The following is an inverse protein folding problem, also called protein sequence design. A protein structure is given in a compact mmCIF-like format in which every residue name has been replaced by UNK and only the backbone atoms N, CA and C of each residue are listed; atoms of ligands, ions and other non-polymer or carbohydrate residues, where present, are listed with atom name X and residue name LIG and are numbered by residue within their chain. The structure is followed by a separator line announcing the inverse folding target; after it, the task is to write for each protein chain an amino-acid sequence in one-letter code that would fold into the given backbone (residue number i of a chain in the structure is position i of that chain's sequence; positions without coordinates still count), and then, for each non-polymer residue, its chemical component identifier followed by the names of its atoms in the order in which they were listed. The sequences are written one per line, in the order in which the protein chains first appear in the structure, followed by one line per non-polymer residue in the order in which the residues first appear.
data_IF_325671537052
#
_entry.id   IF_325671537052
#
_cell.length_a   1.000
_cell.length_b   1.000
_cell.length_c   1.000
_cell.angle_alpha   90.00
_cell.angle_beta   90.00
_cell.angle_gamma   90.00
#
_symmetry.space_group_name_H-M   'P 1'
#
loop_
_entity.id
_entity.type
_entity.pdbx_description
1 polymer ?
#
# COMPACT_ATOMS: atom_id res chain seq x y z
N UNK A 1 -4.07 18.81 4.92
CA UNK A 1 -4.62 17.82 4.22
C UNK A 1 -5.38 17.57 2.85
N UNK A 2 -5.85 19.18 2.54
CA UNK A 2 -6.91 19.51 1.22
C UNK A 2 -5.68 19.02 0.01
N UNK A 3 -4.49 19.35 0.53
CA UNK A 3 -3.68 19.75 -0.90
C UNK A 3 -3.72 17.92 -1.58
N UNK A 4 -2.80 17.26 -0.25
CA UNK A 4 -2.93 15.70 -0.87
C UNK A 4 -4.27 15.12 -1.28
N UNK A 5 -5.34 15.43 -0.86
CA UNK A 5 -6.51 14.81 -0.90
C UNK A 5 -6.95 15.55 -2.62
N UNK A 6 -7.08 16.69 -2.75
CA UNK A 6 -6.93 16.93 -3.98
C UNK A 6 -5.71 16.30 -5.28
N UNK A 7 -4.77 16.32 -4.66
CA UNK A 7 -3.35 15.05 -5.66
C UNK A 7 -3.75 13.60 -5.73
N UNK A 8 -4.42 13.63 -4.61
CA UNK A 8 -5.03 12.07 -4.86
C UNK A 8 -6.09 12.05 -5.77
N UNK A 9 -7.11 12.47 -5.68
CA UNK A 9 -8.54 12.92 -6.06
C UNK A 9 -8.07 12.93 -8.10
N UNK A 10 -7.78 13.84 -7.98
CA UNK A 10 -6.99 13.81 -9.65
C UNK A 10 -5.63 12.45 -10.22
N UNK A 11 -5.29 11.78 -8.93
CA UNK A 11 -4.12 11.16 -10.15
C UNK A 11 -5.44 9.90 -9.82
N UNK A 12 -6.17 9.38 -8.80
CA UNK A 12 -7.26 8.88 -9.06
C UNK A 12 -8.32 8.89 -10.47
N UNK A 13 -8.60 10.11 -10.97
CA UNK A 13 -9.84 10.91 -11.81
C UNK A 13 -8.88 10.31 -12.78
N UNK A 14 -7.47 11.03 -13.18
CA UNK A 14 -6.84 10.53 -14.59
C UNK A 14 -6.28 9.33 -15.07
N UNK A 15 -6.14 8.64 -13.43
CA UNK A 15 -5.93 6.64 -14.34
C UNK A 15 -6.92 6.18 -13.94
N UNK A 16 -8.16 6.48 -13.65
CA UNK A 16 -9.61 6.12 -13.64
C UNK A 16 -9.27 4.45 -12.46
N UNK A 17 -8.62 4.97 -11.13
CA UNK A 17 -8.34 3.90 -10.92
C UNK A 17 -10.02 3.24 -10.15
N UNK A 18 -10.56 3.60 -9.71
CA UNK A 18 -11.54 3.44 -8.77
C UNK A 18 -13.06 3.49 -9.54
N UNK A 19 -13.56 2.54 -9.35
CA UNK A 19 -15.07 2.78 -9.85
C UNK A 19 -16.10 2.66 -9.19
N UNK A 20 -17.77 2.86 -9.48
CA UNK A 20 -18.97 2.94 -8.51
C UNK A 20 -18.96 1.45 -8.05
N UNK A 21 -19.07 1.27 -6.31
CA UNK A 21 -19.22 0.66 -6.15
C UNK A 21 -18.14 -0.76 -5.70
N UNK A 22 -17.10 -0.61 -5.88
CA UNK A 22 -15.78 -1.46 -5.77
C UNK A 22 -15.27 -1.03 -3.99
N UNK A 23 -14.67 -2.49 -3.42
CA UNK A 23 -14.01 -2.59 -2.25
C UNK A 23 -12.35 -1.79 -2.91
N UNK A 24 -11.92 -1.32 -2.06
CA UNK A 24 -10.22 -1.13 -2.36
C UNK A 24 -9.24 -1.42 -1.18
N UNK A 25 -9.28 -2.44 -1.06
CA UNK A 25 -7.97 -2.52 -0.37
C UNK A 25 -7.41 -1.70 0.03
N UNK A 26 -6.54 -1.24 1.10
CA UNK A 26 -4.98 -0.43 0.98
C UNK A 26 -4.27 -1.60 1.99
N UNK A 27 -3.01 -1.97 1.02
CA UNK A 27 -1.79 -2.95 1.75
C UNK A 27 -1.24 -1.96 2.85
N UNK A 28 -1.75 -2.46 3.91
CA UNK A 28 -1.16 -1.03 5.22
C UNK A 28 0.29 -2.02 5.95
N UNK A 29 1.63 -1.36 5.48
CA UNK A 29 2.98 -1.76 5.83
C UNK A 29 3.34 -1.49 7.35
N UNK A 30 2.50 -0.57 7.68
CA UNK A 30 2.68 0.36 9.09
C UNK A 30 3.63 1.41 8.99
N UNK A 31 4.14 1.53 7.64
CA UNK A 31 5.09 3.32 7.21
C UNK A 31 4.51 3.82 6.59
N UNK A 32 4.75 5.23 6.91
CA UNK A 32 4.30 6.34 6.65
C UNK A 32 3.45 6.34 5.44
N UNK A 33 3.77 6.05 4.66
CA UNK A 33 2.89 5.95 3.14
C UNK A 33 2.06 5.24 2.97
N UNK A 34 1.79 3.82 3.04
CA UNK A 34 0.48 3.13 3.78
C UNK A 34 -0.24 4.02 4.32
N UNK A 35 0.16 4.11 5.55
CA UNK A 35 -0.90 4.84 6.81
C UNK A 35 -0.93 6.34 5.90
N UNK A 36 -1.20 6.79 5.19
CA UNK A 36 -1.20 8.21 4.31
C UNK A 36 -1.98 7.85 2.90
N UNK A 37 -1.55 6.93 2.88
CA UNK A 37 -2.96 6.20 1.38
C UNK A 37 -3.85 5.70 2.13
N UNK A 38 -4.16 5.07 3.16
CA UNK A 38 -5.96 4.59 4.05
C UNK A 38 -6.14 6.03 4.46
N UNK A 39 -5.53 7.05 4.85
CA UNK A 39 -6.39 8.02 5.10
C UNK A 39 -6.27 9.10 4.01
N UNK A 40 -5.85 8.91 2.99
CA UNK A 40 -6.19 9.93 1.73
C UNK A 40 -7.65 9.37 1.32
N UNK A 41 -7.67 8.09 0.95
CA UNK A 41 -8.88 7.11 0.54
C UNK A 41 -9.99 7.12 1.51
N UNK A 42 -9.85 6.51 2.84
CA UNK A 42 -11.02 6.82 3.69
C UNK A 42 -11.65 8.12 3.61
N UNK A 43 -11.17 9.66 3.66
CA UNK A 43 -11.39 10.68 3.36
C UNK A 43 -12.12 10.56 2.13
N UNK A 44 -11.34 10.32 0.58
CA UNK A 44 -12.11 10.77 -0.40
C UNK A 44 -13.54 10.01 -0.63
N UNK A 45 -13.58 8.52 0.05
CA UNK A 45 -14.56 8.08 -0.21
C UNK A 45 -15.72 8.79 0.48
N UNK A 46 -15.92 9.99 0.47
CA UNK A 46 -16.76 10.46 1.61
C UNK A 46 -17.45 11.56 0.92
N UNK A 47 -16.65 12.17 -0.36
CA UNK A 47 -17.27 12.76 -1.10
C UNK A 47 -16.83 12.61 -2.97
N UNK A 48 -16.76 11.76 -2.84
CA UNK A 48 -15.88 11.00 -4.60
C UNK A 48 -17.18 10.57 -5.10
N UNK A 49 -17.24 11.13 -5.99
CA UNK A 49 -18.43 11.09 -7.19
C UNK A 49 -18.73 9.90 -7.06
N UNK A 50 -17.82 8.75 -7.45
CA UNK A 50 -18.31 7.31 -7.47
C UNK A 50 -18.20 6.90 -5.88
N UNK A 51 -19.53 6.16 -5.55
CA UNK A 51 -19.43 5.35 -4.01
C UNK A 51 -18.06 4.33 -3.78
N UNK A 52 -17.61 4.02 -3.15
CA UNK A 52 -16.77 2.85 -2.93
C UNK A 52 -16.56 2.74 -1.65
N UNK A 53 -15.96 1.22 -1.07
CA UNK A 53 -15.30 0.93 0.42
C UNK A 53 -14.17 0.95 0.46
N UNK A 54 -13.71 1.11 1.55
CA UNK A 54 -12.16 1.06 2.12
C UNK A 54 -11.99 0.02 2.76
N UNK A 55 -11.05 -0.67 2.76
CA UNK A 55 -10.51 -2.05 3.79
C UNK A 55 -8.94 -1.64 3.68
N UNK A 56 -8.41 -2.04 4.86
CA UNK A 56 -7.10 -1.82 5.44
C UNK A 56 -6.42 -3.60 5.80
N UNK A 57 -5.34 -3.93 4.75
CA UNK A 57 -4.83 -4.72 5.10
C UNK A 57 -3.60 -5.17 5.64
N UNK A 58 -3.05 -5.27 6.55
CA UNK A 58 -1.63 -6.03 6.76
C UNK A 58 -0.77 -7.18 6.96
N UNK A 59 -0.21 -7.65 6.35
CA UNK A 59 1.01 -8.74 6.62
C UNK A 59 1.86 -8.88 7.76
N UNK A 60 1.47 -9.58 9.08
CA UNK A 60 2.16 -9.71 9.81
C UNK A 60 3.51 -10.91 9.77
N UNK A 61 4.28 -10.52 9.00
CA UNK A 61 5.64 -11.19 9.01
C UNK A 61 6.47 -11.99 9.93
N UNK A 62 6.02 -12.23 11.00
CA UNK A 62 6.52 -12.24 12.19
C UNK A 62 8.14 -11.73 12.68
N UNK A 63 8.25 -10.76 12.30
CA UNK A 63 9.31 -10.02 12.46
C UNK A 63 9.24 -9.47 13.81
N UNK A 64 10.45 -9.20 14.70
CA UNK A 64 9.84 -9.49 16.34
C UNK A 64 10.05 -7.64 16.43
N UNK A 65 9.02 -7.27 17.31
CA UNK A 65 9.19 -5.94 17.51
C UNK A 65 8.11 -4.94 16.78
N UNK A 66 7.41 -5.91 15.50
CA UNK A 66 6.45 -4.96 15.09
C UNK A 66 4.70 -5.08 16.13
N UNK A 67 4.44 -3.85 16.32
CA UNK A 67 3.36 -3.93 17.04
C UNK A 67 2.63 -2.83 15.87
N UNK A 68 1.42 -3.72 15.80
CA UNK A 68 -0.09 -2.95 14.67
C UNK A 68 -1.22 -2.67 15.44
N UNK A 69 -1.15 -2.54 17.02
CA UNK A 69 -2.24 -2.61 17.81
C UNK A 69 -2.86 -1.17 17.35
N UNK A 70 -1.52 -0.17 17.57
CA UNK A 70 -1.91 1.74 16.99
C UNK A 70 -2.42 1.20 15.58
N UNK A 71 -2.21 0.82 14.76
CA UNK A 71 -2.57 0.65 13.39
C UNK A 71 -4.32 0.72 13.27
N UNK A 72 -4.43 -0.61 14.29
CA UNK A 72 -5.92 -1.11 14.59
C UNK A 72 -6.76 -0.19 15.05
N UNK A 73 -6.46 0.84 16.09
CA UNK A 73 -7.02 1.57 16.39
C UNK A 73 -7.55 3.10 15.83
N UNK A 74 -6.10 3.32 14.84
CA UNK A 74 -6.54 4.36 13.57
C UNK A 74 -7.69 4.02 12.92
N UNK A 75 -7.47 2.59 12.37
CA UNK A 75 -8.47 2.39 11.58
C UNK A 75 -9.95 2.17 12.15
N UNK A 76 -9.88 2.27 12.99
CA UNK A 76 -11.49 2.01 13.93
C UNK A 76 -11.81 3.91 14.10
N UNK A 77 -10.91 4.71 14.22
CA UNK A 77 -11.32 5.80 13.95
C UNK A 77 -11.56 6.85 12.72
N UNK A 78 -10.97 5.90 11.60
CA UNK A 78 -11.34 6.04 10.40
C UNK A 78 -12.71 5.39 9.92
N UNK A 79 -13.11 4.81 10.78
CA UNK A 79 -14.50 4.07 9.98
C UNK A 79 -14.12 2.84 8.85
N UNK A 80 -12.70 2.13 9.23
CA UNK A 80 -12.25 1.06 8.07
C UNK A 80 -12.31 -0.20 8.88
N UNK A 81 -13.04 -1.32 8.28
CA UNK A 81 -12.28 -2.34 8.49
C UNK A 81 -10.62 -2.90 8.38
N UNK A 82 -10.55 -3.60 9.49
CA UNK A 82 -9.11 -3.78 9.57
C UNK A 82 -9.05 -5.14 9.65
N UNK A 83 -7.68 -6.00 8.63
CA UNK A 83 -7.70 -6.96 8.20
C UNK A 83 -5.98 -7.42 8.61
N UNK A 84 -5.59 -8.06 9.70
CA UNK A 84 -3.83 -8.89 9.99
C UNK A 84 -4.28 -9.91 9.94
N UNK A 85 -3.22 -10.18 8.84
CA UNK A 85 -2.70 -11.58 8.30
C UNK A 85 -1.61 -12.08 8.83
N UNK A 86 -1.42 -13.47 9.08
CA UNK A 86 -0.34 -13.47 9.62
C UNK A 86 0.60 -14.42 8.85
N UNK A 87 1.45 -14.17 8.18
CA UNK A 87 2.11 -14.92 7.45
C UNK A 87 3.89 -15.35 8.02
N UNK A 88 3.88 -16.52 8.05
CA UNK A 88 4.96 -17.46 8.71
C UNK A 88 6.72 -16.58 7.75
N UNK A 89 6.61 -15.58 7.65
CA UNK A 89 7.50 -15.25 6.28
C UNK A 89 9.00 -15.25 7.06
N UNK A 90 8.96 -14.40 8.10
CA UNK A 90 10.31 -14.45 8.78
C UNK A 90 10.85 -15.75 9.21
N UNK A 91 10.48 -16.60 9.31
CA UNK A 91 10.34 -18.31 9.99
C UNK A 91 10.88 -18.81 8.94
N UNK A 92 10.41 -18.76 7.78
CA UNK A 92 10.46 -19.05 6.33
C UNK A 92 11.87 -19.33 5.69
N UNK A 93 11.80 -17.66 5.70
CA UNK A 93 13.28 -16.40 5.32
C UNK A 93 14.62 -17.06 5.57
N UNK A 94 14.34 -16.96 6.93
CA UNK A 94 15.74 -16.76 7.90
C UNK A 94 15.72 -17.91 8.14
N UNK A 95 14.81 -18.67 8.88
CA UNK A 95 15.04 -19.92 9.87
C UNK A 95 15.17 -21.41 9.03
N UNK A 96 14.05 -20.91 7.80
CA UNK A 96 14.18 -22.67 7.48
C UNK A 96 14.96 -22.74 6.21
N UNK A 97 14.90 -21.47 5.13
CA UNK A 97 15.70 -21.67 3.97
C UNK A 97 17.19 -21.02 4.18
N UNK A 98 17.75 -20.02 4.89
CA UNK A 98 18.50 -19.39 5.28
C UNK A 98 19.59 -18.62 3.88
N UNK A 99 18.55 -17.94 2.67
CA UNK A 99 18.49 -17.81 1.52
C UNK A 99 19.57 -16.69 1.11
N UNK A 100 20.67 -16.79 0.37
CA UNK A 100 21.57 -15.75 -0.03
C UNK A 100 20.83 -14.33 -0.28
N UNK A 101 19.83 -14.43 -0.76
CA UNK A 101 19.10 -13.70 -1.30
C UNK A 101 17.65 -13.37 -0.50
N UNK A 102 17.40 -12.76 0.62
CA UNK A 102 16.03 -13.10 1.89
C UNK A 102 15.26 -11.96 1.40
N UNK A 103 15.95 -10.70 0.87
CA UNK A 103 14.91 -9.95 0.69
C UNK A 103 13.58 -10.08 -0.42
N UNK A 104 14.19 -10.92 -1.97
CA UNK A 104 13.67 -11.35 -2.52
C UNK A 104 12.95 -12.48 -2.77
N UNK A 105 12.89 -13.29 -1.49
CA UNK A 105 12.01 -14.27 -1.33
C UNK A 105 10.93 -13.41 -0.58
N UNK A 106 11.24 -12.70 0.51
CA UNK A 106 10.51 -12.05 1.43
C UNK A 106 9.09 -11.50 0.96
N UNK A 107 10.09 -10.54 -0.31
CA UNK A 107 8.67 -9.60 -1.05
C UNK A 107 7.91 -10.82 -2.16
N UNK A 108 8.43 -11.75 -2.73
CA UNK A 108 7.65 -12.60 -2.96
C UNK A 108 6.44 -13.40 -2.36
N UNK A 109 6.82 -13.98 -0.96
CA UNK A 109 6.07 -14.42 -0.43
C UNK A 109 5.13 -13.33 0.57
N UNK A 110 5.43 -12.49 1.18
CA UNK A 110 4.63 -11.27 0.59
C UNK A 110 3.24 -11.09 0.02
N UNK A 111 4.19 -10.61 -1.31
CA UNK A 111 2.90 -10.45 -2.31
C UNK A 111 1.69 -11.67 -2.33
N UNK A 112 2.82 -13.34 -2.89
CA UNK A 112 1.62 -14.24 -2.70
C UNK A 112 0.49 -13.94 -1.79
N UNK A 113 1.11 -14.10 -0.45
CA UNK A 113 0.05 -14.57 0.75
C UNK A 113 -1.36 -12.87 0.26
N UNK A 114 -0.64 -11.69 0.20
CA UNK A 114 -1.66 -10.86 0.24
C UNK A 114 -2.87 -10.88 -1.02
N UNK A 115 -1.91 -11.61 -2.06
CA UNK A 115 -2.66 -11.72 -2.91
C UNK A 115 -4.49 -12.67 -2.83
N UNK A 116 -3.91 -13.63 -2.40
CA UNK A 116 -4.25 -14.75 -1.49
C UNK A 116 -5.36 -14.57 -0.62
N UNK A 117 -5.25 -13.53 0.43
CA UNK A 117 -5.82 -13.18 1.02
C UNK A 117 -7.38 -11.90 0.68
N UNK A 118 -6.56 -11.49 -0.13
CA UNK A 118 -7.71 -10.65 -1.34
C UNK A 118 -8.96 -11.31 -1.85
N UNK A 119 -8.08 -12.23 -2.47
CA UNK A 119 -9.14 -13.32 -3.58
C UNK A 119 -9.97 -14.05 -2.52
N UNK A 120 -9.67 -14.66 -1.63
CA UNK A 120 -10.87 -15.33 -0.02
C UNK A 120 -11.58 -14.03 0.17
N UNK A 121 -11.74 -13.10 0.35
CA UNK A 121 -12.68 -11.65 0.35
C UNK A 121 -12.94 -11.50 -0.65
N UNK A 122 -12.79 -11.99 -2.23
CA UNK A 122 -13.56 -11.11 -3.07
C UNK A 122 -12.86 -9.96 -3.34
N UNK A 123 -11.98 -9.11 -2.66
CA UNK A 123 -11.67 -7.99 -3.01
C UNK A 123 -10.04 -8.04 -4.36
N UNK A 124 -10.74 -7.22 -5.56
CA UNK A 124 -9.53 -7.27 -7.06
C UNK A 124 -9.22 -6.28 -6.96
N UNK A 125 -9.28 -5.15 -5.66
CA UNK A 125 -8.31 -4.43 -6.52
C UNK A 125 -7.63 -3.84 -4.92
N UNK A 126 -6.38 -3.52 -4.72
CA UNK A 126 -5.67 -2.84 -4.16
C UNK A 126 -4.44 -1.66 -4.11
N UNK A 127 -4.83 -0.72 -2.89
CA UNK A 127 -4.17 0.42 -3.29
C UNK A 127 -2.05 0.53 -2.21
N UNK A 128 -1.76 1.11 -2.88
CA UNK A 128 -0.40 0.46 -2.36
C UNK A 128 0.13 2.38 -2.42
N UNK A 129 0.94 2.19 -1.21
CA UNK A 129 1.57 3.17 -1.61
C UNK A 129 3.03 4.18 -2.05
N UNK A 130 3.06 3.63 -3.28
CA UNK A 130 4.15 4.57 -4.17
C UNK A 130 3.54 6.08 -4.24
N UNK A 131 5.14 6.70 -4.10
CA UNK A 131 4.79 7.93 -4.45
C UNK A 131 5.13 8.56 -5.27
N UNK A 132 5.61 9.79 -6.34
CA UNK A 132 6.20 10.50 -7.36
C UNK A 132 7.47 9.83 -7.41
N UNK A 133 8.29 10.53 -5.92
CA UNK A 133 9.88 10.01 -6.02
C UNK A 133 10.02 8.64 -5.79
N UNK A 134 9.68 7.30 -5.45
CA UNK A 134 9.98 6.21 -5.83
C UNK A 134 9.68 5.86 -7.74
N UNK A 135 8.73 6.56 -8.14
CA UNK A 135 8.53 6.61 -10.01
C UNK A 135 10.09 7.45 -10.06
N UNK A 136 10.10 8.26 -9.52
CA UNK A 136 11.24 8.77 -10.46
C UNK A 136 12.51 8.10 -9.98
N UNK A 137 12.90 7.45 -8.69
CA UNK A 137 13.96 6.93 -8.43
C UNK A 137 14.07 5.52 -8.91
N UNK A 138 12.89 4.88 -9.39
CA UNK A 138 12.74 3.47 -10.12
C UNK A 138 13.02 3.85 -12.04
N UNK A 139 12.36 4.43 -12.20
CA UNK A 139 12.87 5.16 -13.44
C UNK A 139 14.65 5.38 -13.94
N UNK A 140 15.59 6.30 -12.74
CA UNK A 140 16.48 5.96 -12.49
C UNK A 140 17.41 5.03 -12.58
N UNK A 141 17.04 4.27 -11.43
CA UNK A 141 17.77 2.88 -11.30
C UNK A 141 17.74 2.08 -12.30
N UNK A 142 16.28 2.29 -13.48
CA UNK A 142 16.35 1.15 -14.45
C UNK A 142 16.97 1.74 -15.43
N UNK A 143 17.60 3.07 -15.29
CA UNK A 143 18.18 3.81 -16.49
C UNK A 143 20.06 3.17 -16.26
N UNK A 144 20.29 3.47 -15.30
CA UNK A 144 21.63 3.03 -14.81
C UNK A 144 22.00 1.95 -15.11
N UNK A 145 21.18 0.85 -13.94
CA UNK A 145 21.81 -0.44 -13.75
C UNK A 145 21.21 -1.55 -14.62
N UNK A 146 20.04 -1.64 -15.13
CA UNK A 146 19.32 -2.14 -16.55
C UNK A 146 19.53 -1.77 -17.72
N UNK A 147 19.91 -1.03 -18.05
CA UNK A 147 19.93 -0.03 -19.21
C UNK A 147 18.51 0.29 -19.53
N UNK A 148 17.51 0.24 -19.37
CA UNK A 148 16.08 0.40 -19.44
C UNK A 148 15.29 1.30 -19.35
N UNK A 149 14.74 2.06 -20.36
CA UNK A 149 13.54 3.33 -19.90
C UNK A 149 11.92 2.47 -19.30
N UNK A 150 11.95 2.48 -17.77
CA UNK A 150 10.84 2.02 -17.58
C UNK A 150 10.81 2.47 -15.76
N UNK A 151 9.27 2.54 -15.80
CA UNK A 151 9.12 2.62 -14.47
C UNK A 151 7.63 1.61 -14.13
N UNK A 152 7.38 1.22 -12.80
CA UNK A 152 6.37 1.32 -12.91
C UNK A 152 4.71 2.11 -13.27
N UNK A 153 3.66 0.97 -13.28
CA UNK A 153 2.12 1.78 -14.19
C UNK A 153 1.58 2.01 -12.91
N UNK A 154 0.57 3.60 -12.80
CA UNK A 154 0.09 3.99 -11.82
C UNK A 154 -1.03 2.71 -11.52
N UNK A 155 -1.71 2.40 -12.84
CA UNK A 155 -2.64 1.01 -12.44
C UNK A 155 -2.34 -0.23 -13.11
N UNK A 156 -1.87 -1.40 -12.26
CA UNK A 156 -1.26 -2.32 -12.87
C UNK A 156 -2.57 -3.58 -12.56
N UNK A 157 -2.73 -3.95 -13.58
CA UNK A 157 -3.85 -5.55 -13.53
C UNK A 157 -3.11 -6.79 -13.75
N UNK A 158 -3.30 -7.77 -12.85
CA UNK A 158 -2.60 -8.99 -12.76
C UNK A 158 -3.40 -10.56 -12.96
N UNK A 159 -2.85 -10.45 -14.25
CA UNK A 159 -4.08 -11.59 -15.02
C UNK A 159 -4.48 -12.85 -14.06
N UNK A 160 -2.92 -13.17 -13.34
CA UNK A 160 -2.97 -14.55 -12.52
C UNK A 160 -4.10 -14.52 -11.53
N UNK A 161 -4.37 -13.56 -10.94
CA UNK A 161 -4.62 -12.62 -9.58
C UNK A 161 -6.02 -12.69 -9.22
N UNK A 162 -6.40 -11.91 -10.26
CA UNK A 162 -7.58 -10.89 -10.96
C UNK A 162 -7.63 -9.75 -10.01
N UNK A 163 -6.31 -9.17 -10.07
CA UNK A 163 -6.31 -8.17 -8.49
C UNK A 163 -5.29 -6.86 -9.76
N UNK A 164 -6.23 -5.52 -9.51
CA UNK A 164 -5.52 -4.55 -9.99
C UNK A 164 -5.02 -3.67 -9.01
N UNK A 165 -3.69 -3.60 -8.80
CA UNK A 165 -2.71 -2.73 -8.00
C UNK A 165 -2.81 -1.20 -8.45
N UNK A 166 -3.28 -0.09 -7.23
CA UNK A 166 -3.31 1.08 -7.65
C UNK A 166 -2.80 2.07 -6.86
N UNK A 167 -2.23 3.04 -7.35
CA UNK A 167 -1.23 3.83 -6.86
C UNK A 167 -1.56 5.47 -6.34
N UNK A 168 -2.45 5.23 -5.76
CA UNK A 168 -2.81 6.80 -5.54
C UNK A 168 -2.48 8.23 -5.06
N UNK A 169 -1.03 7.67 -4.28
CA UNK A 169 -0.03 8.90 -3.99
C UNK A 169 1.11 9.24 -5.26
N UNK A 170 0.90 8.47 -6.11
CA UNK A 170 1.40 9.00 -7.11
C UNK A 170 2.03 10.43 -8.00
N UNK A 171 1.11 11.54 -7.50
CA UNK A 171 1.06 12.89 -7.55
C UNK A 171 1.44 13.70 -6.95
N UNK A 172 1.95 13.08 -5.29
CA UNK A 172 2.25 13.20 -3.61
C UNK A 172 4.13 13.31 -3.90
N UNK A 173 4.62 14.55 -3.13
CA UNK A 173 5.96 13.95 -3.40
C UNK A 173 5.94 13.60 -1.57
N UNK A 174 7.35 12.66 -1.40
CA UNK A 174 7.68 12.31 -0.45
C UNK A 174 7.89 13.41 0.74
N UNK A 175 8.60 14.32 0.67
CA UNK A 175 8.61 15.60 1.48
C UNK A 175 6.73 16.24 2.20
N UNK A 176 5.84 15.99 1.22
CA UNK A 176 4.62 16.48 1.15
C UNK A 176 3.58 15.46 2.06
N UNK A 177 4.23 13.86 2.14
CA UNK A 177 3.71 13.06 2.68
C UNK A 177 4.23 12.97 4.15
N UNK A 178 5.67 13.23 4.27
CA UNK A 178 6.41 13.45 5.75
C UNK A 178 5.91 14.18 6.31
N UNK A 179 5.76 15.36 6.04
CA UNK A 179 5.12 16.48 6.54
C UNK A 179 3.53 16.12 7.26
N UNK A 180 2.71 15.46 6.33
CA UNK A 180 1.80 15.29 6.31
C UNK A 180 1.62 14.01 7.91
N UNK A 181 2.14 13.30 7.49
CA UNK A 181 2.24 12.01 8.24
C UNK A 181 2.40 12.38 9.80
N UNK A 182 3.53 13.62 9.73
CA UNK A 182 4.20 13.85 11.14
C UNK A 182 2.55 14.73 11.82
N UNK A 183 2.16 15.87 11.06
CA UNK A 183 1.03 16.85 11.57
C UNK A 183 0.03 16.07 11.64
N UNK A 184 -0.46 14.84 10.92
CA UNK A 184 -1.90 13.54 11.68
C UNK A 184 -1.06 13.04 12.68
N UNK A 185 0.21 12.80 13.48
CA UNK A 185 0.62 11.79 13.91
C UNK A 185 0.19 10.41 13.55
N UNK A 186 0.81 10.05 12.26
CA UNK A 186 0.15 8.49 12.26
C UNK A 186 1.08 7.90 12.73
N UNK A 187 0.44 6.75 13.51
CA UNK A 187 0.98 5.57 13.89
C UNK A 187 1.98 4.51 12.89
N UNK A 188 3.06 5.13 12.69
CA UNK A 188 4.09 4.49 12.19
C UNK A 188 5.02 3.55 12.82
N UNK A 189 4.44 2.32 12.44
CA UNK A 189 5.01 1.18 12.86
C UNK A 189 7.07 1.25 12.80
N UNK A 190 7.54 1.26 13.91
CA UNK A 190 8.82 1.50 13.86
C UNK A 190 9.30 0.01 14.07
N UNK A 191 10.46 -0.44 12.60
CA UNK A 191 10.62 -1.75 12.52
C UNK A 191 12.23 -1.23 13.59
N UNK A 192 12.43 -2.37 14.43
CA UNK A 192 13.55 -2.38 15.56
C UNK A 192 15.03 -2.57 14.65
#
# INVERSE_FOLDING_TARGET
MQHILGLVRRCVEDYNMIEAGETVAVGVSGGKDSLLTLTALARLRAFYPKPFRVEAITLETGMPGMDFSPVADYCAQLDVPYTRISVPVYDIVFNERKEKNPCSLCAKLRRGSLHTALTERGIHKIALGHHYDDAVETLLMNLLFEGRIGCFQPVTYLDRTDITQIRPLLYCHEADIRRMAAKLALPVVKNT
#
